data_IF_004385335611
#
_entry.id   IF_004385335611
#
_cell.length_a   1.000
_cell.length_b   1.000
_cell.length_c   1.000
_cell.angle_alpha   90.00
_cell.angle_beta   90.00
_cell.angle_gamma   90.00
#
_symmetry.space_group_name_H-M   'P 1'
#
loop_
_entity.id
_entity.type
_entity.pdbx_description
1 polymer ?
#
# COMPACT_ATOMS: atom_id res chain seq x y z
N UNK A 1 -5.18 10.51 0.82
CA UNK A 1 -4.75 10.84 1.60
C UNK A 1 -3.27 11.97 1.08
N UNK A 2 -2.81 12.77 1.22
CA UNK A 2 -1.44 13.49 0.57
C UNK A 2 -1.13 13.94 1.71
N UNK A 3 0.13 13.72 1.94
CA UNK A 3 1.28 14.26 3.28
C UNK A 3 2.70 14.93 2.76
N UNK A 4 3.04 16.25 3.19
CA UNK A 4 3.94 16.53 3.08
C UNK A 4 5.39 16.31 4.03
N UNK A 5 6.13 15.27 3.62
CA UNK A 5 6.87 14.88 4.58
C UNK A 5 8.08 15.77 4.94
N UNK A 6 8.54 16.76 4.33
CA UNK A 6 9.26 17.96 4.58
C UNK A 6 8.61 18.57 5.53
N UNK A 7 7.54 18.85 5.96
CA UNK A 7 7.12 20.03 6.85
C UNK A 7 6.11 19.10 8.24
N UNK A 8 5.90 17.97 8.12
CA UNK A 8 4.69 16.78 8.38
C UNK A 8 5.92 15.61 8.53
N UNK A 9 7.26 15.24 8.92
CA UNK A 9 7.69 14.02 9.01
C UNK A 9 6.73 13.01 9.64
N UNK A 10 5.72 13.31 10.11
CA UNK A 10 4.79 12.66 11.08
C UNK A 10 3.29 11.96 11.01
N UNK A 11 3.51 12.82 9.61
CA UNK A 11 2.28 12.55 8.60
C UNK A 11 0.77 12.50 9.71
N UNK A 12 0.73 13.82 10.40
CA UNK A 12 -0.36 14.07 11.47
C UNK A 12 -1.34 15.34 10.34
N UNK A 13 -1.40 15.16 9.08
CA UNK A 13 -1.93 16.52 8.54
C UNK A 13 -2.30 15.93 7.19
N UNK A 14 -3.28 15.31 6.80
CA UNK A 14 -3.73 14.84 5.41
C UNK A 14 -4.44 15.94 5.00
N UNK A 15 -3.79 16.22 4.00
CA UNK A 15 -3.58 17.59 2.91
C UNK A 15 -4.75 17.46 1.66
N UNK A 16 -4.92 16.20 1.34
CA UNK A 16 -5.72 15.63 0.39
C UNK A 16 -6.41 16.66 -0.30
N UNK A 17 -7.59 17.49 0.39
CA UNK A 17 -8.32 18.18 0.64
C UNK A 17 -8.06 19.65 0.07
N UNK A 18 -6.96 20.00 0.49
CA UNK A 18 -6.10 21.34 -0.22
C UNK A 18 -6.40 21.54 -1.17
N UNK A 19 -7.49 22.62 -1.52
CA UNK A 19 -7.05 23.10 -3.38
C UNK A 19 -6.01 23.52 -3.83
N UNK A 20 -4.81 24.16 -3.24
CA UNK A 20 -3.89 24.33 -3.37
C UNK A 20 -3.07 23.26 -4.03
N UNK A 21 -2.79 22.65 -3.44
CA UNK A 21 -2.16 21.05 -3.95
C UNK A 21 -3.02 20.23 -4.97
N UNK A 22 -4.19 20.31 -5.68
CA UNK A 22 -5.03 20.17 -7.02
C UNK A 22 -3.72 19.49 -7.95
N UNK A 23 -3.18 20.23 -8.41
CA UNK A 23 -2.44 19.97 -8.81
C UNK A 23 -0.76 19.19 -8.48
N UNK A 24 -0.63 18.72 -7.36
CA UNK A 24 0.00 17.95 -7.19
C UNK A 24 -0.38 16.64 -6.89
N UNK A 25 -1.61 16.83 -6.51
CA UNK A 25 -2.01 15.69 -6.22
C UNK A 25 -2.90 14.45 -7.75
N UNK A 26 -3.26 15.22 -8.48
CA UNK A 26 -3.16 15.30 -10.18
C UNK A 26 -1.82 14.52 -10.48
N UNK A 27 -0.78 15.39 -10.50
CA UNK A 27 0.41 14.58 -10.58
C UNK A 27 1.21 13.48 -10.32
N UNK A 28 1.22 13.52 -8.71
CA UNK A 28 1.48 11.99 -8.10
C UNK A 28 0.27 10.59 -8.62
N UNK A 29 -0.83 11.01 -8.64
CA UNK A 29 -2.05 9.90 -9.11
C UNK A 29 -1.81 9.70 -10.70
N UNK A 30 -0.84 10.28 -11.61
CA UNK A 30 -0.73 10.06 -12.53
C UNK A 30 0.64 9.02 -12.78
N UNK A 31 1.29 9.02 -12.03
CA UNK A 31 2.52 8.40 -11.67
C UNK A 31 1.98 6.75 -11.21
N UNK A 32 0.90 6.80 -10.52
CA UNK A 32 0.49 5.90 -10.09
C UNK A 32 0.02 4.62 -11.53
N UNK A 33 0.25 3.50 -11.41
CA UNK A 33 0.37 2.19 -12.02
C UNK A 33 -1.54 2.01 -12.61
N UNK A 34 -1.84 2.43 -13.39
CA UNK A 34 -3.14 2.14 -13.58
C UNK A 34 -3.45 0.71 -13.95
N UNK A 35 -2.70 -0.80 -13.93
CA UNK A 35 -2.69 -1.84 -13.53
C UNK A 35 -2.60 -2.27 -12.27
N UNK A 36 -2.77 -2.51 -11.09
CA UNK A 36 -2.29 -3.46 -10.06
C UNK A 36 -1.87 -4.51 -10.71
N UNK A 37 -0.70 -4.70 -10.30
CA UNK A 37 -0.06 -6.31 -10.10
C UNK A 37 -0.61 -7.46 -9.19
N UNK A 38 -1.15 -8.56 -9.84
CA UNK A 38 -1.98 -9.36 -8.62
C UNK A 38 -1.10 -9.56 -7.60
N UNK A 39 -2.03 -9.53 -6.28
CA UNK A 39 -1.89 -9.82 -4.87
C UNK A 39 -0.61 -11.25 -5.04
N UNK A 40 0.35 -10.75 -4.66
CA UNK A 40 1.71 -12.04 -4.52
C UNK A 40 1.15 -12.87 -3.43
N UNK A 41 1.41 -14.51 -3.59
CA UNK A 41 1.19 -15.32 -3.02
C UNK A 41 2.28 -15.90 -1.92
N UNK A 42 2.30 -15.93 -0.73
CA UNK A 42 3.30 -16.49 0.08
C UNK A 42 4.24 -17.02 -0.59
N UNK A 43 5.65 -17.03 -0.80
CA UNK A 43 6.37 -17.69 -1.76
C UNK A 43 6.72 -19.11 -0.86
N UNK A 44 6.78 -20.19 -1.57
CA UNK A 44 6.24 -21.62 -0.80
C UNK A 44 7.71 -22.34 -1.07
N UNK A 45 8.47 -21.84 -2.03
CA UNK A 45 9.65 -22.24 -3.07
C UNK A 45 10.65 -22.05 -1.54
N UNK A 46 10.90 -20.79 -0.43
CA UNK A 46 11.62 -20.62 0.44
C UNK A 46 11.86 -21.74 1.57
N UNK A 47 13.30 -22.08 1.93
CA UNK A 47 13.77 -22.96 2.42
C UNK A 47 13.22 -22.23 4.33
N UNK A 48 12.73 -21.34 4.52
CA UNK A 48 12.14 -20.62 5.98
C UNK A 48 10.69 -20.49 5.64
N UNK A 49 9.58 -21.51 4.53
CA UNK A 49 8.42 -21.26 4.45
C UNK A 49 7.64 -22.64 5.53
N UNK A 50 7.24 -22.37 6.47
CA UNK A 50 6.70 -23.49 7.50
C UNK A 50 5.20 -23.53 7.15
N UNK A 51 4.85 -23.79 5.92
CA UNK A 51 3.69 -24.07 5.49
C UNK A 51 2.39 -24.81 6.49
N UNK A 52 1.90 -23.73 6.58
CA UNK A 52 0.21 -23.61 7.59
C UNK A 52 0.07 -25.44 7.60
N UNK A 53 0.39 -25.88 8.26
CA UNK A 53 -0.67 -27.57 8.59
C UNK A 53 -1.61 -26.62 9.47
N UNK A 54 -2.86 -26.72 8.62
CA UNK A 54 -4.28 -26.52 8.76
C UNK A 54 -4.89 -27.83 9.81
N UNK A 55 -4.73 -27.85 10.49
CA UNK A 55 -5.65 -29.34 11.40
C UNK A 55 -7.09 -29.78 10.69
N UNK A 56 -6.82 -31.10 10.50
CA UNK A 56 -8.50 -31.27 10.07
C UNK A 56 -9.48 -31.05 10.23
N UNK A 57 -10.30 -30.33 9.95
CA UNK A 57 -12.01 -29.79 11.09
C UNK A 57 -12.46 -31.38 11.27
N UNK A 58 -12.34 -31.66 12.56
CA UNK A 58 -13.13 -33.02 13.17
C UNK A 58 -14.66 -32.60 12.94
N UNK A 59 -15.54 -33.52 11.94
CA UNK A 59 -17.33 -33.61 11.73
C UNK A 59 -17.44 -33.76 13.33
#
# INVERSE_FOLDING_TARGET
>A
ELYDLKNDPHEFTNLADDPRLAKVKARLARALPAKVEPMRKIPTDSPYHRGRKRGKPTN
#
